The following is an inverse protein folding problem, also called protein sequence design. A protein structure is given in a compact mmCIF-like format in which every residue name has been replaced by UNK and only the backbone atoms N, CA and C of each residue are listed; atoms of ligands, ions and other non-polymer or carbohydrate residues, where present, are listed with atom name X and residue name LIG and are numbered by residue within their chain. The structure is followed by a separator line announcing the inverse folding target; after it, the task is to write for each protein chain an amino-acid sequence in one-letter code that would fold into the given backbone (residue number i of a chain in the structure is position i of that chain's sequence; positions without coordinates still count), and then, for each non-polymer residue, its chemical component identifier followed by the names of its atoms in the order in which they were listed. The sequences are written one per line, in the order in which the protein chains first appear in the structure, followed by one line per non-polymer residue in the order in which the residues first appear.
data_IF_552473032682
#
_entry.id   IF_552473032682
#
_cell.length_a   1.000
_cell.length_b   1.000
_cell.length_c   1.000
_cell.angle_alpha   90.00
_cell.angle_beta   90.00
_cell.angle_gamma   90.00
#
_symmetry.space_group_name_H-M   'P 1'
#
loop_
_entity.id
_entity.type
_entity.pdbx_description
1 polymer ?
#
# COMPACT_ATOMS: atom_id res chain seq x y z
N UNK A 1 -11.72 2.89 26.06
CA UNK A 1 -11.17 2.75 27.46
C UNK A 1 -11.26 1.41 27.22
N UNK A 2 -11.50 0.43 26.72
CA UNK A 2 -11.48 -0.88 26.20
C UNK A 2 -10.35 -1.94 26.41
N UNK A 3 -9.05 -1.16 26.24
CA UNK A 3 -7.94 -2.10 25.78
C UNK A 3 -6.59 -2.25 26.89
N UNK A 4 -7.17 -1.02 28.34
CA UNK A 4 -6.27 -0.84 29.87
C UNK A 4 -7.02 -1.70 30.24
N UNK A 5 -8.38 -2.32 30.44
CA UNK A 5 -9.17 -3.95 31.11
C UNK A 5 -8.39 -5.41 30.54
N UNK A 6 -8.22 -5.18 29.60
CA UNK A 6 -7.77 -6.57 28.69
C UNK A 6 -6.00 -6.76 29.30
N UNK A 7 -5.38 -6.11 29.92
CA UNK A 7 -4.17 -6.27 30.12
C UNK A 7 -4.16 -6.69 31.63
N UNK A 8 -4.90 -6.58 32.83
CA UNK A 8 -4.82 -6.44 33.96
C UNK A 8 -5.72 -8.13 34.39
N UNK A 9 -5.95 -8.53 33.40
CA UNK A 9 -6.65 -10.03 33.76
C UNK A 9 -5.64 -11.43 33.61
N UNK A 10 -4.32 -11.13 33.54
CA UNK A 10 -3.89 -13.11 33.22
C UNK A 10 -2.76 -12.53 33.94
N UNK A 11 -2.20 -12.45 34.98
CA UNK A 11 -1.29 -12.45 35.55
C UNK A 11 -1.09 -13.58 36.45
N UNK A 12 -1.65 -14.69 36.44
CA UNK A 12 -1.78 -15.96 37.13
C UNK A 12 0.11 -16.72 36.92
N UNK A 13 1.05 -16.46 36.93
CA UNK A 13 2.22 -16.91 37.37
C UNK A 13 1.83 -18.12 37.55
N UNK A 14 2.08 -19.14 36.64
CA UNK A 14 2.07 -20.67 36.44
C UNK A 14 3.10 -20.70 37.38
N UNK A 15 2.56 -21.38 38.90
CA UNK A 15 2.93 -21.77 40.08
C UNK A 15 4.10 -22.92 39.40
N UNK A 16 5.06 -22.88 38.84
CA UNK A 16 6.00 -24.00 38.50
C UNK A 16 6.45 -24.38 39.69
N UNK A 17 6.74 -25.65 39.90
CA UNK A 17 7.70 -26.37 41.26
C UNK A 17 9.55 -25.61 40.78
N UNK A 18 9.84 -24.84 41.86
CA UNK A 18 10.87 -24.80 42.36
C UNK A 18 11.89 -25.81 41.69
N UNK A 19 12.43 -26.12 40.25
CA UNK A 19 13.03 -26.76 39.72
C UNK A 19 14.52 -26.90 40.46
N UNK A 20 14.46 -28.00 41.97
CA UNK A 20 15.97 -27.86 42.41
C UNK A 20 16.82 -29.03 41.08
N UNK A 21 17.93 -28.44 40.88
CA UNK A 21 18.17 -29.52 40.13
C UNK A 21 18.87 -30.26 41.29
N UNK A 22 18.94 -31.69 40.66
CA UNK A 22 19.33 -33.08 41.53
C UNK A 22 20.84 -32.80 41.76
N UNK A 23 21.40 -32.90 43.15
CA UNK A 23 22.86 -32.50 42.86
C UNK A 23 23.72 -33.43 42.28
N UNK A 24 24.62 -33.18 41.67
CA UNK A 24 25.69 -33.99 41.06
C UNK A 24 26.22 -35.06 41.92
N UNK A 25 25.95 -36.24 41.23
CA UNK A 25 26.10 -37.22 42.13
C UNK A 25 27.62 -37.77 42.87
N UNK A 26 27.93 -37.79 43.60
CA UNK A 26 29.84 -37.53 44.09
C UNK A 26 30.39 -37.45 43.30
N UNK A 27 30.48 -38.69 42.89
CA UNK A 27 31.86 -39.40 42.10
C UNK A 27 31.83 -38.40 40.53
N UNK A 28 30.68 -37.35 40.62
CA UNK A 28 31.12 -36.80 38.88
C UNK A 28 31.10 -34.99 39.44
N UNK A 29 30.80 -34.68 40.98
CA UNK A 29 31.22 -33.60 41.52
C UNK A 29 32.78 -33.42 41.57
N UNK A 30 33.52 -34.62 42.20
CA UNK A 30 34.65 -34.48 43.05
C UNK A 30 35.31 -35.17 41.48
N UNK A 31 36.40 -34.01 40.51
CA UNK A 31 37.07 -34.95 39.98
C UNK A 31 38.47 -35.73 40.43
N UNK A 32 38.61 -35.62 41.15
CA UNK A 32 39.07 -37.12 41.86
C UNK A 32 38.77 -38.17 41.83
N UNK A 33 37.22 -38.37 42.92
CA UNK A 33 36.92 -39.92 42.39
C UNK A 33 36.14 -39.81 40.83
N UNK A 34 36.09 -39.01 40.03
CA UNK A 34 35.74 -38.97 38.78
C UNK A 34 37.17 -39.49 38.07
N UNK A 35 38.61 -39.43 38.12
CA UNK A 35 39.27 -39.99 37.72
C UNK A 35 39.88 -41.38 38.10
N UNK A 36 39.60 -41.64 39.98
CA UNK A 36 39.46 -42.74 40.56
C UNK A 36 38.81 -44.21 39.53
N UNK A 37 37.23 -43.66 39.58
CA UNK A 37 36.44 -44.43 38.63
C UNK A 37 36.55 -44.65 37.24
N UNK A 38 37.65 -43.95 36.76
CA UNK A 38 37.89 -44.13 35.21
C UNK A 38 39.51 -44.95 35.23
N UNK A 39 40.18 -45.02 36.23
CA UNK A 39 41.61 -45.68 36.07
C UNK A 39 41.15 -46.95 36.85
N UNK A 40 39.53 -47.61 37.83
CA UNK A 40 39.24 -48.44 37.84
C UNK A 40 38.97 -49.09 36.81
N UNK A 41 37.60 -48.55 35.77
CA UNK A 41 37.10 -49.07 35.04
C UNK A 41 38.46 -49.39 33.56
N UNK A 42 39.46 -48.56 33.24
CA UNK A 42 40.14 -48.74 32.78
C UNK A 42 40.89 -50.14 32.76
N UNK A 43 41.24 -50.35 34.34
CA UNK A 43 41.67 -51.60 35.06
C UNK A 43 40.84 -53.17 34.53
N UNK A 44 39.79 -52.22 34.60
CA UNK A 44 38.57 -53.31 34.12
C UNK A 44 38.14 -53.47 32.74
N UNK A 45 37.42 -54.89 32.25
CA UNK A 45 37.19 -55.12 30.98
C UNK A 45 35.73 -54.02 30.13
N UNK A 46 35.46 -53.33 31.42
CA UNK A 46 34.45 -52.25 31.00
C UNK A 46 34.69 -51.36 29.96
N UNK A 47 33.73 -51.23 29.35
CA UNK A 47 33.37 -50.12 28.26
C UNK A 47 33.62 -48.70 28.43
N UNK A 48 34.21 -48.00 27.52
CA UNK A 48 34.27 -46.26 28.26
C UNK A 48 32.55 -45.80 27.45
N UNK A 49 32.01 -46.53 26.86
CA UNK A 49 30.74 -45.57 25.86
C UNK A 49 29.80 -45.69 26.84
N UNK A 50 29.75 -46.71 27.89
CA UNK A 50 28.11 -46.57 28.75
C UNK A 50 28.61 -45.67 29.70
N UNK A 51 29.81 -45.21 30.26
CA UNK A 51 29.82 -44.19 31.48
C UNK A 51 30.01 -43.32 31.26
N UNK A 52 30.36 -42.65 29.87
CA UNK A 52 30.92 -41.60 28.89
C UNK A 52 29.22 -40.99 28.87
N UNK A 53 28.37 -42.30 27.99
CA UNK A 53 27.20 -41.63 27.75
C UNK A 53 25.86 -41.62 29.23
N UNK A 54 26.51 -42.38 30.30
CA UNK A 54 25.53 -41.86 31.15
C UNK A 54 26.04 -40.29 31.62
N UNK A 55 27.30 -39.96 31.53
CA UNK A 55 27.78 -38.48 32.21
C UNK A 55 26.63 -37.48 31.37
N UNK A 56 26.60 -38.03 29.90
CA UNK A 56 26.25 -37.01 28.63
C UNK A 56 24.19 -37.18 28.63
N UNK A 57 23.98 -37.98 29.36
CA UNK A 57 22.63 -38.09 29.99
C UNK A 57 22.42 -36.95 31.01
N UNK A 58 22.97 -36.96 32.12
CA UNK A 58 22.83 -36.52 33.43
C UNK A 58 22.80 -35.13 33.04
N UNK A 59 23.86 -34.65 32.17
CA UNK A 59 24.34 -33.29 31.81
C UNK A 59 23.24 -32.81 30.90
N UNK A 60 22.37 -33.77 29.95
CA UNK A 60 21.15 -33.42 28.94
C UNK A 60 20.04 -32.97 29.94
N UNK A 61 19.53 -34.19 31.31
CA UNK A 61 18.72 -33.47 31.72
C UNK A 61 18.93 -32.22 32.55
N UNK A 62 19.73 -31.74 32.84
CA UNK A 62 20.54 -30.79 33.76
C UNK A 62 20.17 -29.42 32.60
N UNK A 63 20.37 -29.19 31.16
CA UNK A 63 19.99 -28.66 30.45
C UNK A 63 18.67 -28.59 29.81
N UNK A 64 17.52 -29.62 30.38
CA UNK A 64 16.46 -29.46 29.85
C UNK A 64 15.62 -28.18 29.90
N UNK A 65 15.27 -27.73 31.43
CA UNK A 65 15.03 -26.69 32.09
C UNK A 65 15.51 -25.26 31.10
N UNK A 66 16.96 -25.00 31.15
CA UNK A 66 17.54 -23.96 30.68
C UNK A 66 17.06 -23.63 29.03
N UNK A 67 17.24 -25.65 27.97
CA UNK A 67 16.93 -25.23 26.79
C UNK A 67 15.41 -24.89 26.68
N UNK A 68 14.45 -25.34 27.46
CA UNK A 68 13.19 -24.83 27.47
C UNK A 68 12.72 -23.35 27.83
N UNK A 69 13.59 -22.76 28.41
CA UNK A 69 13.88 -21.16 28.61
C UNK A 69 14.23 -20.42 27.63
N UNK A 70 15.24 -21.09 27.06
CA UNK A 70 15.75 -20.62 25.59
C UNK A 70 14.59 -20.71 24.50
N UNK A 71 14.24 -21.90 24.15
CA UNK A 71 13.14 -21.60 23.49
C UNK A 71 11.97 -20.84 23.87
N UNK A 72 11.49 -20.78 24.90
CA UNK A 72 10.62 -19.58 25.25
C UNK A 72 11.07 -18.41 24.74
N UNK A 73 11.92 -18.02 25.13
CA UNK A 73 12.46 -16.81 24.84
C UNK A 73 12.55 -16.03 23.39
N UNK A 74 12.96 -17.27 22.74
CA UNK A 74 13.23 -17.12 21.25
C UNK A 74 11.98 -17.20 20.48
N UNK A 75 11.00 -18.02 20.93
CA UNK A 75 9.58 -17.48 20.28
C UNK A 75 8.91 -16.13 20.88
N UNK A 76 9.14 -15.88 22.06
CA UNK A 76 8.89 -14.33 21.85
C UNK A 76 9.63 -13.65 21.51
N UNK A 77 10.45 -13.38 21.16
CA UNK A 77 11.44 -12.65 19.76
C UNK A 77 10.75 -12.61 19.03
N UNK A 78 10.14 -14.37 18.09
CA UNK A 78 10.08 -14.52 16.92
C UNK A 78 8.40 -13.80 17.14
N UNK A 79 7.76 -13.74 17.76
CA UNK A 79 6.35 -13.30 17.65
C UNK A 79 6.48 -11.67 17.58
N UNK A 80 7.22 -11.17 18.56
CA UNK A 80 7.48 -9.50 18.74
C UNK A 80 8.29 -9.04 16.83
N UNK A 81 8.69 -9.90 16.28
CA UNK A 81 9.63 -9.30 15.31
C UNK A 81 8.31 -9.96 14.38
N UNK A 82 7.54 -10.91 14.20
CA UNK A 82 6.37 -11.15 13.41
C UNK A 82 5.89 -9.60 13.37
N UNK A 83 5.16 -9.37 14.49
CA UNK A 83 4.61 -8.13 14.95
C UNK A 83 4.95 -6.64 14.21
N UNK A 84 6.63 -6.58 14.24
CA UNK A 84 7.10 -5.53 13.97
C UNK A 84 7.04 -5.56 12.44
N UNK A 85 6.89 -6.40 11.34
CA UNK A 85 6.80 -6.76 10.36
C UNK A 85 5.65 -6.43 9.52
N UNK A 86 4.77 -6.99 10.40
CA UNK A 86 3.11 -6.31 9.98
C UNK A 86 3.18 -5.11 9.97
N UNK A 87 3.48 -4.60 11.21
CA UNK A 87 3.33 -3.43 11.31
C UNK A 87 4.34 -2.04 10.66
N UNK A 88 5.63 -2.84 9.75
CA UNK A 88 6.65 -2.37 9.08
C UNK A 88 5.29 -2.43 7.65
N UNK A 89 5.14 -3.40 6.95
CA UNK A 89 4.35 -3.80 6.00
C UNK A 89 3.19 -2.18 5.66
N UNK A 90 2.52 -2.59 6.59
CA UNK A 90 1.05 -1.68 6.66
C UNK A 90 1.61 -0.24 6.68
N UNK A 91 2.91 0.30 7.38
CA UNK A 91 3.40 1.46 7.19
C UNK A 91 3.78 2.16 5.63
N UNK A 92 4.51 0.86 4.95
CA UNK A 92 5.30 0.85 3.63
C UNK A 92 4.07 0.83 2.55
N UNK A 93 3.04 0.10 2.94
CA UNK A 93 1.32 0.67 2.44
C UNK A 93 1.23 1.78 2.34
N UNK A 94 0.90 2.53 3.36
CA UNK A 94 0.46 3.69 3.52
C UNK A 94 1.12 4.69 3.30
N UNK A 95 2.68 4.61 3.06
CA UNK A 95 3.39 5.81 2.76
C UNK A 95 3.42 5.25 0.90
N UNK A 96 3.21 4.05 0.18
CA UNK A 96 3.11 4.25 -0.96
C UNK A 96 1.75 4.95 -1.72
N UNK A 97 0.74 4.71 -0.71
CA UNK A 97 -0.91 5.32 -0.99
C UNK A 97 -0.65 6.61 -1.17
N UNK A 98 0.49 7.17 -0.02
CA UNK A 98 0.16 8.68 -0.14
C UNK A 98 0.86 9.17 -1.45
N UNK A 99 2.26 8.56 -1.60
CA UNK A 99 3.27 8.84 -2.93
C UNK A 99 1.95 8.81 -4.14
N UNK A 100 1.83 7.53 -3.94
CA UNK A 100 -0.08 7.91 -5.33
C UNK A 100 -0.62 8.91 -5.38
N UNK A 101 -1.11 9.33 -4.33
CA UNK A 101 -2.07 10.33 -4.02
C UNK A 101 -1.27 11.50 -4.36
N UNK A 102 0.01 11.82 -4.12
CA UNK A 102 0.64 13.13 -4.05
C UNK A 102 0.85 13.07 -5.68
N UNK A 103 1.35 12.42 -6.55
CA UNK A 103 1.47 11.65 -7.94
C UNK A 103 0.00 12.17 -8.61
N UNK A 104 -1.06 11.75 -8.15
CA UNK A 104 -2.33 11.96 -9.07
C UNK A 104 -2.58 13.32 -9.57
N UNK A 105 -2.72 13.24 -10.87
CA UNK A 105 -2.84 14.56 -11.30
C UNK A 105 -4.83 14.33 -12.01
N UNK A 106 -5.63 15.56 -11.99
CA UNK A 106 -6.49 15.18 -12.84
C UNK A 106 -6.59 14.90 -14.36
N UNK A 107 -7.84 14.20 -14.46
CA UNK A 107 -7.52 13.77 -16.25
C UNK A 107 -7.93 14.89 -17.11
N UNK A 108 -7.02 15.15 -18.14
CA UNK A 108 -7.29 16.57 -19.16
C UNK A 108 -6.21 17.39 -18.70
N UNK A 109 -6.36 18.39 -19.42
CA UNK A 109 -5.75 19.85 -19.93
C UNK A 109 -6.74 21.05 -19.38
N UNK A 110 -6.35 22.03 -18.56
CA UNK A 110 -6.94 23.55 -18.99
C UNK A 110 -6.76 23.92 -19.73
N UNK A 111 -7.93 24.53 -20.39
CA UNK A 111 -8.49 24.81 -21.96
C UNK A 111 -9.47 25.96 -21.47
N UNK A 112 -10.06 26.19 -20.49
CA UNK A 112 -10.94 26.99 -19.86
C UNK A 112 -10.36 28.78 -20.51
N UNK A 113 -9.06 29.14 -20.36
CA UNK A 113 -9.07 30.38 -21.23
C UNK A 113 -9.29 30.75 -22.58
N UNK A 114 -8.72 29.72 -23.19
CA UNK A 114 -9.23 29.45 -24.36
C UNK A 114 -10.36 29.41 -24.95
N UNK A 115 -11.54 28.92 -24.26
CA UNK A 115 -13.00 28.19 -23.92
C UNK A 115 -13.48 29.39 -24.23
N UNK A 116 -13.67 29.98 -22.80
CA UNK A 116 -14.19 31.35 -22.64
C UNK A 116 -13.72 32.44 -23.70
N UNK A 117 -12.74 32.63 -24.20
CA UNK A 117 -12.25 33.44 -25.07
C UNK A 117 -13.09 33.31 -26.18
N UNK A 118 -13.35 32.02 -26.91
CA UNK A 118 -14.01 31.61 -27.60
C UNK A 118 -15.27 31.55 -27.92
N UNK A 119 -16.16 31.42 -26.51
CA UNK A 119 -17.49 32.06 -26.50
C UNK A 119 -17.90 33.28 -26.28
N UNK A 120 -16.86 34.34 -25.60
CA UNK A 120 -17.23 35.67 -25.85
C UNK A 120 -16.77 35.98 -26.96
N UNK A 121 -16.08 35.68 -27.69
CA UNK A 121 -16.09 35.84 -29.81
C UNK A 121 -17.20 35.39 -30.25
N UNK A 122 -17.56 34.31 -29.70
CA UNK A 122 -19.15 33.75 -30.19
C UNK A 122 -20.50 34.86 -29.79
N UNK A 123 -20.28 35.29 -28.86
CA UNK A 123 -21.24 36.09 -28.28
C UNK A 123 -21.57 37.35 -28.95
N UNK A 124 -20.09 38.08 -28.85
CA UNK A 124 -19.95 39.40 -30.00
C UNK A 124 -20.29 38.88 -31.28
N UNK A 125 -20.17 37.86 -31.86
CA UNK A 125 -20.51 37.73 -33.22
C UNK A 125 -22.39 37.68 -33.34
N UNK A 126 -22.94 37.27 -32.40
CA UNK A 126 -24.48 36.93 -32.40
C UNK A 126 -24.68 38.69 -32.54
N UNK A 127 -24.13 38.96 -31.41
CA UNK A 127 -24.77 40.57 -31.09
C UNK A 127 -24.60 40.99 -32.33
N UNK A 128 -23.65 40.70 -33.24
CA UNK A 128 -23.34 41.67 -34.82
C UNK A 128 -24.17 41.02 -35.25
N UNK A 129 -24.30 40.40 -35.69
CA UNK A 129 -26.07 39.49 -36.56
C UNK A 129 -27.24 40.17 -36.15
N UNK A 130 -26.85 40.34 -34.75
CA UNK A 130 -28.79 40.76 -34.46
C UNK A 130 -28.61 41.89 -35.02
N UNK A 131 -28.17 42.78 -34.48
CA UNK A 131 -27.80 44.24 -35.48
C UNK A 131 -27.93 44.74 -36.89
N UNK A 132 -27.06 43.34 -37.91
CA UNK A 132 -27.41 43.12 -39.10
C UNK A 132 -28.81 42.85 -39.80
N UNK A 133 -29.39 41.71 -39.16
CA UNK A 133 -30.98 41.55 -38.79
C UNK A 133 -31.78 42.77 -38.76
N UNK A 134 -31.52 43.57 -37.42
CA UNK A 134 -32.55 44.38 -37.43
C UNK A 134 -32.74 45.64 -38.20
N UNK A 135 -31.39 46.10 -38.74
CA UNK A 135 -31.27 47.17 -40.00
C UNK A 135 -32.22 46.53 -41.29
N UNK A 136 -31.63 45.43 -41.34
CA UNK A 136 -32.79 44.40 -42.70
C UNK A 136 -34.01 44.43 -42.80
N UNK A 137 -34.67 44.00 -41.61
CA UNK A 137 -35.76 44.20 -41.29
C UNK A 137 -36.79 45.47 -41.00
N UNK A 138 -36.37 46.51 -40.79
CA UNK A 138 -37.04 48.07 -40.03
C UNK A 138 -37.56 48.33 -41.47
N UNK A 139 -37.55 48.24 -42.83
CA UNK A 139 -38.03 48.70 -43.73
C UNK A 139 -39.60 48.30 -43.87
N UNK A 140 -39.39 46.50 -43.06
CA UNK A 140 -40.49 45.84 -43.81
C UNK A 140 -41.97 45.88 -42.54
N UNK A 141 -41.48 45.99 -41.11
CA UNK A 141 -41.66 45.96 -39.60
C UNK A 141 -41.64 47.01 -38.68
N UNK A 142 -42.73 47.61 -38.26
CA UNK A 142 -43.18 48.33 -37.49
C UNK A 142 -42.29 47.94 -36.15
N UNK A 143 -42.36 46.70 -35.85
CA UNK A 143 -41.99 46.03 -34.84
C UNK A 143 -40.72 44.93 -34.87
N UNK A 144 -40.12 45.28 -35.99
CA UNK A 144 -38.98 45.00 -36.16
C UNK A 144 -38.02 44.36 -35.16
N UNK A 145 -37.73 44.69 -34.04
CA UNK A 145 -36.88 44.18 -32.86
C UNK A 145 -37.48 42.63 -32.33
N UNK A 146 -38.41 42.53 -32.02
CA UNK A 146 -39.35 41.19 -31.92
C UNK A 146 -38.91 40.60 -33.30
N UNK A 147 -39.37 41.06 -33.98
CA UNK A 147 -39.36 39.67 -34.84
C UNK A 147 -37.75 39.27 -35.41
N UNK A 148 -36.64 40.66 -35.35
CA UNK A 148 -35.30 40.21 -35.28
C UNK A 148 -34.94 38.86 -34.08
N UNK A 149 -35.35 39.43 -32.94
CA UNK A 149 -35.36 38.32 -31.91
C UNK A 149 -35.37 36.95 -31.89
N UNK A 150 -36.75 36.83 -32.55
CA UNK A 150 -37.26 35.57 -33.20
C UNK A 150 -36.87 35.09 -34.19
N UNK A 151 -36.11 35.69 -34.99
CA UNK A 151 -35.71 34.97 -35.77
C UNK A 151 -33.65 34.62 -35.65
N UNK A 152 -33.21 35.47 -35.15
CA UNK A 152 -31.99 34.98 -34.15
C UNK A 152 -32.35 33.44 -33.46
N UNK A 153 -33.35 33.53 -32.44
CA UNK A 153 -33.17 32.23 -31.18
C UNK A 153 -33.72 31.28 -32.41
N UNK A 154 -34.48 30.96 -33.49
CA UNK A 154 -35.19 30.23 -34.15
C UNK A 154 -33.82 29.65 -34.75
N UNK A 155 -33.20 30.67 -35.60
CA UNK A 155 -31.65 30.04 -36.33
C UNK A 155 -30.65 29.24 -35.23
N UNK A 156 -30.89 30.29 -33.95
CA UNK A 156 -29.86 29.45 -32.99
C UNK A 156 -29.90 28.38 -32.57
N UNK A 157 -31.35 28.13 -31.90
CA UNK A 157 -31.77 27.21 -30.85
C UNK A 157 -31.98 25.93 -31.95
N UNK A 158 -32.20 25.75 -33.49
CA UNK A 158 -32.32 24.97 -34.07
C UNK A 158 -31.25 23.46 -34.28
N UNK A 159 -29.99 24.03 -33.67
CA UNK A 159 -28.33 23.58 -33.56
C UNK A 159 -28.66 22.77 -31.90
N UNK A 160 -29.41 23.13 -31.08
CA UNK A 160 -29.37 22.59 -29.41
C UNK A 160 -30.53 21.84 -28.83
N UNK A 161 -31.01 21.30 -30.23
CA UNK A 161 -31.78 20.19 -30.00
C UNK A 161 -31.54 18.57 -30.19
N UNK A 162 -30.04 18.33 -30.43
CA UNK A 162 -29.87 17.00 -30.66
C UNK A 162 -27.85 16.84 -30.33
N UNK A 163 -27.61 17.72 -29.37
CA UNK A 163 -26.53 17.46 -29.39
C UNK A 163 -25.99 16.32 -28.18
N UNK A 164 -27.29 15.62 -28.08
CA UNK A 164 -27.54 14.38 -27.27
C UNK A 164 -26.77 13.49 -27.21
N UNK A 165 -25.91 12.68 -26.64
CA UNK A 165 -24.52 11.82 -27.22
C UNK A 165 -25.36 10.95 -27.80
N UNK A 166 -24.85 10.61 -29.28
CA UNK A 166 -25.40 9.00 -30.36
C UNK A 166 -24.34 8.34 -29.84
N UNK A 167 -23.58 7.55 -29.02
CA UNK A 167 -23.05 6.68 -28.93
C UNK A 167 -23.33 5.25 -29.92
N UNK A 168 -22.90 5.09 -31.22
CA UNK A 168 -23.13 4.21 -31.32
C UNK A 168 -24.91 3.64 -32.63
N UNK A 169 -24.59 3.43 -34.04
CA UNK A 169 -24.37 2.06 -34.52
C UNK A 169 -24.76 3.07 -36.28
N UNK A 170 -23.83 2.67 -37.05
CA UNK A 170 -23.45 2.66 -38.79
C UNK A 170 -24.91 3.03 -39.25
N UNK A 171 -25.37 4.08 -40.74
CA UNK A 171 -24.51 4.27 -41.67
C UNK A 171 -25.97 4.17 -42.40
N UNK A 172 -26.97 5.02 -41.86
CA UNK A 172 -27.91 5.83 -42.72
C UNK A 172 -28.59 7.21 -42.13
N UNK A 173 -27.76 7.67 -41.02
CA UNK A 173 -27.91 8.74 -40.56
C UNK A 173 -27.25 10.10 -40.46
N UNK A 174 -25.98 10.35 -41.51
CA UNK A 174 -25.65 11.33 -41.59
C UNK A 174 -26.61 12.62 -42.87
N UNK A 175 -27.16 12.20 -43.72
CA UNK A 175 -28.24 12.66 -44.55
C UNK A 175 -29.23 13.15 -43.44
N UNK A 176 -29.80 12.43 -42.75
CA UNK A 176 -31.12 12.85 -42.26
C UNK A 176 -30.68 13.70 -40.80
N UNK A 177 -29.52 13.50 -40.65
CA UNK A 177 -29.05 14.61 -39.06
C UNK A 177 -28.68 15.58 -39.91
N UNK A 178 -28.11 15.73 -40.86
CA UNK A 178 -27.83 17.50 -41.44
C UNK A 178 -29.12 18.14 -41.93
N UNK A 179 -29.97 17.32 -42.55
CA UNK A 179 -31.23 17.82 -42.68
C UNK A 179 -32.26 18.20 -41.97
N UNK A 180 -31.98 17.54 -40.54
CA UNK A 180 -32.63 18.22 -39.36
C UNK A 180 -32.04 19.41 -38.69
N UNK A 181 -30.92 19.44 -38.73
CA UNK A 181 -29.89 20.30 -38.14
C UNK A 181 -29.68 21.87 -38.99
N UNK A 182 -29.69 21.63 -40.25
CA UNK A 182 -29.44 22.93 -40.84
C UNK A 182 -31.12 23.43 -41.03
N UNK A 183 -32.17 22.50 -41.09
CA UNK A 183 -33.67 22.81 -41.55
C UNK A 183 -33.89 24.52 -41.06
N UNK A 184 -33.76 24.62 -39.72
CA UNK A 184 -33.87 26.27 -39.38
C UNK A 184 -33.24 27.10 -39.69
N UNK A 185 -31.78 26.73 -39.66
CA UNK A 185 -30.82 27.90 -40.26
C UNK A 185 -31.04 28.33 -41.72
N UNK A 186 -31.66 27.60 -42.88
CA UNK A 186 -32.23 27.46 -44.11
C UNK A 186 -33.67 28.13 -44.42
N UNK A 187 -34.08 27.73 -43.56
CA UNK A 187 -35.94 28.15 -43.29
C UNK A 187 -35.65 29.85 -43.03
N UNK A 188 -34.90 30.12 -41.63
CA UNK A 188 -34.80 31.86 -41.29
C UNK A 188 -33.77 32.66 -42.37
N UNK A 189 -32.47 31.95 -43.21
CA UNK A 189 -31.78 32.76 -44.16
C UNK A 189 -32.95 32.77 -45.01
N UNK A 190 -33.65 31.89 -45.72
CA UNK A 190 -35.18 32.51 -46.97
C UNK A 190 -35.86 33.06 -46.70
N UNK A 191 -36.43 32.89 -45.25
CA UNK A 191 -37.07 34.45 -44.60
C UNK A 191 -37.06 35.68 -45.13
N UNK A 192 -35.30 35.65 -44.64
CA UNK A 192 -34.74 36.95 -44.92
C UNK A 192 -34.45 37.17 -46.03
N UNK A 193 -34.18 36.13 -47.27
CA UNK A 193 -34.38 36.49 -48.65
C UNK A 193 -35.72 37.33 -49.23
N UNK A 194 -36.62 36.46 -48.77
CA UNK A 194 -38.14 36.59 -49.18
C UNK A 194 -38.71 38.37 -48.82
N UNK A 195 -37.81 39.01 -47.87
CA UNK A 195 -38.16 39.95 -47.10
C UNK A 195 -37.05 41.16 -47.40
N UNK A 196 -35.89 40.74 -48.20
CA UNK A 196 -34.86 41.51 -48.64
C UNK A 196 -35.22 41.90 -50.34
N UNK A 197 -35.46 40.69 -50.92
CA UNK A 197 -36.10 40.66 -52.47
C UNK A 197 -36.80 41.97 -52.85
N UNK A 198 -37.35 42.56 -51.89
CA UNK A 198 -38.36 43.35 -52.28
C UNK A 198 -37.80 45.19 -52.06
N UNK A 199 -36.51 45.14 -51.50
CA UNK A 199 -36.29 46.64 -51.56
C UNK A 199 -35.09 46.47 -51.74
N UNK A 200 -34.20 45.43 -52.45
CA UNK A 200 -32.94 45.09 -52.85
C UNK A 200 -32.82 44.76 -54.10
N UNK A 201 -31.56 44.65 -55.00
CA UNK A 201 -30.94 43.57 -56.30
C UNK A 201 -31.10 42.01 -55.92
N UNK A 202 -31.10 41.50 -56.43
CA UNK A 202 -31.66 40.03 -56.35
C UNK A 202 -30.57 39.58 -55.96
N UNK A 203 -29.36 39.85 -56.62
CA UNK A 203 -28.11 39.36 -56.09
C UNK A 203 -27.79 39.96 -55.00
N UNK A 204 -27.80 41.05 -53.93
CA UNK A 204 -27.49 41.15 -53.34
C UNK A 204 -28.40 40.39 -52.39
N UNK A 205 -29.72 40.35 -52.31
CA UNK A 205 -30.03 39.54 -51.27
C UNK A 205 -30.09 37.92 -51.35
N UNK A 206 -29.59 37.41 -52.23
CA UNK A 206 -29.26 36.15 -52.53
C UNK A 206 -28.37 36.03 -51.64
N UNK A 207 -26.90 36.91 -51.80
CA UNK A 207 -25.48 37.09 -51.23
C UNK A 207 -25.84 37.29 -49.69
N UNK A 208 -26.90 38.03 -49.52
CA UNK A 208 -26.80 38.10 -47.93
C UNK A 208 -28.02 36.81 -47.50
N UNK A 209 -28.71 36.54 -47.98
CA UNK A 209 -29.12 34.96 -47.57
C UNK A 209 -28.02 34.12 -47.42
N UNK A 210 -27.35 33.70 -47.91
CA UNK A 210 -26.31 32.50 -48.14
C UNK A 210 -25.23 33.07 -47.06
N UNK A 211 -25.19 34.47 -46.75
CA UNK A 211 -24.41 34.92 -45.71
C UNK A 211 -24.76 34.45 -44.22
N UNK A 212 -26.05 35.22 -44.16
CA UNK A 212 -27.02 34.69 -42.75
C UNK A 212 -26.85 33.40 -42.28
N UNK A 213 -27.05 32.26 -43.52
CA UNK A 213 -27.46 30.78 -43.01
C UNK A 213 -25.98 30.17 -42.97
N UNK A 214 -24.75 30.81 -43.50
CA UNK A 214 -23.33 29.99 -43.33
C UNK A 214 -22.94 30.87 -41.95
N UNK A 215 -23.32 31.71 -41.66
CA UNK A 215 -23.05 32.34 -40.28
C UNK A 215 -23.72 31.89 -39.12
N UNK A 216 -25.07 31.52 -39.57
CA UNK A 216 -25.81 30.75 -38.13
C UNK A 216 -25.62 28.98 -37.77
N UNK A 217 -24.99 28.56 -39.23
CA UNK A 217 -24.30 26.94 -39.03
C UNK A 217 -23.38 27.19 -38.46
N UNK A 218 -21.99 28.44 -38.25
CA UNK A 218 -20.58 28.41 -37.87
C UNK A 218 -21.13 28.55 -36.67
N UNK A 219 -21.45 29.68 -36.15
CA UNK A 219 -21.87 30.15 -34.51
C UNK A 219 -22.59 29.14 -33.73
N UNK A 220 -23.67 28.17 -34.51
CA UNK A 220 -24.11 26.96 -34.25
C UNK A 220 -23.17 26.13 -33.37
N UNK A 221 -22.76 25.29 -34.51
CA UNK A 221 -21.81 24.41 -34.29
C UNK A 221 -20.27 24.85 -33.33
N UNK A 222 -19.90 26.21 -33.34
CA UNK A 222 -18.66 26.68 -32.61
C UNK A 222 -19.37 27.16 -30.69
N UNK A 223 -20.52 27.58 -31.09
CA UNK A 223 -20.99 27.23 -29.40
C UNK A 223 -20.84 26.19 -28.63
N UNK A 224 -22.06 24.96 -29.04
CA UNK A 224 -22.26 23.18 -28.90
C UNK A 224 -20.62 23.33 -28.98
N UNK A 225 -19.81 22.64 -29.61
CA UNK A 225 -18.26 22.68 -29.34
C UNK A 225 -18.01 23.66 -28.15
N UNK A 226 -17.68 24.74 -28.36
CA UNK A 226 -17.41 25.50 -26.67
C UNK A 226 -17.98 25.01 -25.19
N UNK A 227 -19.20 25.41 -25.31
CA UNK A 227 -19.99 24.68 -24.25
C UNK A 227 -19.77 23.08 -23.44
N UNK A 228 -19.24 22.32 -24.59
CA UNK A 228 -19.41 20.88 -23.89
C UNK A 228 -17.52 20.81 -23.63
N UNK A 229 -17.36 21.78 -24.28
CA UNK A 229 -15.49 21.74 -23.53
C UNK A 229 -14.98 22.65 -22.25
N UNK A 230 -16.49 23.61 -22.35
CA UNK A 230 -16.33 24.40 -20.68
C UNK A 230 -16.79 23.26 -20.02
N UNK A 231 -18.23 22.65 -20.02
CA UNK A 231 -18.23 21.79 -19.33
C UNK A 231 -17.17 20.44 -18.43
N UNK A 232 -16.36 20.09 -19.86
CA UNK A 232 -15.23 19.37 -19.46
C UNK A 232 -14.25 20.07 -18.77
N UNK A 233 -14.07 21.14 -18.93
CA UNK A 233 -13.31 22.21 -18.02
C UNK A 233 -13.71 22.28 -16.71
N UNK A 234 -15.17 22.59 -16.51
CA UNK A 234 -15.43 22.55 -15.22
C UNK A 234 -15.54 21.39 -14.27
N UNK A 235 -15.46 20.24 -15.07
CA UNK A 235 -15.36 19.30 -14.55
C UNK A 235 -13.67 18.48 -13.83
N UNK A 236 -13.35 18.95 -14.98
CA UNK A 236 -11.61 18.98 -14.39
C UNK A 236 -11.50 19.98 -12.95
N UNK A 237 -11.96 20.84 -13.04
CA UNK A 237 -11.93 21.78 -11.82
C UNK A 237 -12.49 21.29 -10.77
N UNK A 238 -13.52 20.70 -11.10
CA UNK A 238 -14.05 20.13 -9.96
C UNK A 238 -13.16 18.95 -9.16
N UNK A 239 -12.93 17.87 -10.02
CA UNK A 239 -11.78 16.99 -9.81
C UNK A 239 -10.60 17.39 -9.18
N UNK A 240 -10.24 18.59 -9.54
CA UNK A 240 -8.55 18.97 -9.28
C UNK A 240 -9.14 19.59 -7.60
N UNK A 241 -10.16 20.00 -7.18
CA UNK A 241 -10.42 20.50 -6.14
C UNK A 241 -10.87 19.29 -5.28
N UNK A 242 -11.13 18.40 -5.54
CA UNK A 242 -11.25 17.36 -4.90
C UNK A 242 -10.46 16.22 -4.55
N UNK A 243 -9.71 16.51 -5.26
CA UNK A 243 -8.20 15.81 -5.41
C UNK A 243 -7.26 16.73 -4.19
N UNK A 244 -7.61 17.92 -4.52
CA UNK A 244 -6.37 18.87 -3.34
C UNK A 244 -7.12 18.55 -1.90
N UNK A 245 -8.43 18.30 -1.65
CA UNK A 245 -9.22 18.39 -0.19
C UNK A 245 -8.85 16.73 0.13
N UNK A 246 -9.04 15.73 -0.92
CA UNK A 246 -8.90 14.08 -0.64
C UNK A 246 -7.24 14.15 -0.08
N UNK A 247 -6.35 14.89 -1.11
CA UNK A 247 -5.12 15.34 -0.47
C UNK A 247 -4.38 15.33 0.91
N UNK A 248 -5.18 16.65 1.08
CA UNK A 248 -4.81 17.23 2.42
C UNK A 248 -4.99 16.26 3.71
N UNK A 249 -6.31 15.83 3.47
CA UNK A 249 -7.34 15.45 4.59
C UNK A 249 -6.44 13.57 4.41
N UNK A 250 -6.00 13.40 3.45
CA UNK A 250 -5.53 11.90 3.69
C UNK A 250 -4.35 11.53 3.99
N UNK A 251 -3.42 12.54 3.73
CA UNK A 251 -1.79 12.87 3.84
C UNK A 251 -1.66 12.95 5.07
N UNK A 252 -2.53 13.71 5.98
CA UNK A 252 -2.62 13.65 7.40
C UNK A 252 -2.94 12.89 8.06
N UNK A 253 -4.01 12.04 7.56
CA UNK A 253 -4.41 11.03 8.64
C UNK A 253 -3.87 10.16 8.43
N UNK A 254 -3.15 9.46 7.03
CA UNK A 254 -2.20 8.51 7.00
C UNK A 254 -1.02 8.67 7.47
N UNK A 255 -0.14 10.10 7.59
CA UNK A 255 0.80 10.26 8.11
C UNK A 255 0.99 10.70 9.62
N UNK A 256 -0.56 10.44 10.23
CA UNK A 256 -0.95 10.15 11.89
C UNK A 256 -0.95 8.62 11.68
N UNK A 257 -1.34 7.80 11.03
CA UNK A 257 -1.27 6.42 11.55
C UNK A 257 0.04 5.95 10.94
N UNK A 258 0.84 6.50 10.23
CA UNK A 258 2.41 6.12 10.29
C UNK A 258 3.18 6.23 11.59
N UNK A 259 3.05 7.48 11.94
CA UNK A 259 3.25 7.98 13.39
C UNK A 259 3.12 7.30 14.43
N UNK A 260 1.87 6.86 14.49
CA UNK A 260 1.46 5.63 15.55
C UNK A 260 2.02 4.48 15.53
N UNK A 261 1.97 3.61 13.82
CA UNK A 261 2.50 2.52 14.20
C UNK A 261 4.12 2.88 14.00
N UNK A 262 4.99 3.59 13.64
CA UNK A 262 6.32 3.79 13.78
C UNK A 262 6.21 4.03 15.87
N UNK A 263 5.51 4.62 16.51
CA UNK A 263 5.37 4.72 17.95
C UNK A 263 5.67 2.62 18.23
N UNK A 264 4.60 2.74 18.12
CA UNK A 264 4.48 1.03 18.25
C UNK A 264 5.26 -0.32 18.21
N UNK A 265 6.07 0.27 16.82
CA UNK A 265 7.29 -0.28 16.54
C UNK A 265 8.19 -0.33 17.39
N UNK A 266 8.11 0.98 17.76
CA UNK A 266 9.70 1.22 18.49
C UNK A 266 9.41 0.64 20.03
N UNK A 267 8.73 0.80 20.34
CA UNK A 267 8.41 -0.02 21.77
C UNK A 267 7.95 -1.53 21.74
N UNK A 268 7.82 -2.19 20.50
CA UNK A 268 8.08 -3.45 20.50
C UNK A 268 9.68 -3.92 20.48
N UNK A 269 10.59 -3.08 19.53
CA UNK A 269 12.03 -3.05 19.88
C UNK A 269 12.34 -3.04 20.86
N UNK A 270 11.99 -2.08 22.17
CA UNK A 270 12.25 -2.06 23.51
C UNK A 270 11.79 -2.77 24.25
N UNK A 271 10.97 -3.92 24.12
CA UNK A 271 10.60 -4.70 24.85
C UNK A 271 11.59 -6.18 23.97
N UNK A 272 11.77 -6.24 22.54
CA UNK A 272 12.57 -6.78 22.60
C UNK A 272 14.08 -6.88 23.14
N UNK A 273 14.37 -5.82 22.96
CA UNK A 273 15.86 -5.50 23.77
C UNK A 273 16.03 -5.54 25.38
N UNK A 274 14.81 -5.83 25.80
CA UNK A 274 14.69 -6.07 27.59
C UNK A 274 14.60 -7.78 27.54
N UNK A 275 14.42 -8.43 26.20
CA UNK A 275 14.31 -10.21 26.49
C UNK A 275 16.03 -10.47 25.89
N UNK A 276 16.66 -9.23 25.17
CA UNK A 276 17.96 -10.41 24.87
C UNK A 276 19.03 -10.57 25.96
N UNK A 277 19.29 -9.60 27.12
CA UNK A 277 19.61 -10.22 28.44
C UNK A 277 19.58 -11.59 28.82
N UNK A 278 18.04 -11.56 29.18
CA UNK A 278 17.86 -13.35 29.59
C UNK A 278 17.84 -13.71 28.85
N UNK A 279 17.89 -14.19 27.36
CA UNK A 279 18.47 -15.05 26.39
C UNK A 279 19.80 -15.60 26.25
N UNK A 280 20.23 -14.22 26.67
CA UNK A 280 21.94 -14.67 26.70
C UNK A 280 22.54 -15.05 27.87
N UNK A 281 21.61 -15.09 28.78
CA UNK A 281 21.97 -15.13 30.28
C UNK A 281 22.32 -16.70 29.97
N UNK A 282 20.93 -17.62 29.50
CA UNK A 282 20.28 -19.02 29.38
C UNK A 282 21.42 -19.43 28.76
N UNK A 283 21.89 -18.87 26.97
CA UNK A 283 22.96 -19.34 26.36
C UNK A 283 24.05 -19.41 27.00
N UNK A 284 24.52 -18.39 27.97
CA UNK A 284 25.75 -18.52 28.93
C UNK A 284 25.89 -19.70 29.83
N UNK A 285 24.45 -20.29 30.85
CA UNK A 285 24.43 -21.11 31.60
C UNK A 285 24.44 -22.59 30.76
N UNK A 286 23.84 -22.43 29.94
CA UNK A 286 24.20 -23.59 28.54
C UNK A 286 25.13 -24.00 28.28
N UNK A 287 25.90 -23.13 27.39
CA UNK A 287 27.25 -23.16 26.82
C UNK A 287 27.83 -23.62 28.31
N UNK A 288 27.88 -22.71 29.52
CA UNK A 288 28.52 -23.23 30.51
C UNK A 288 28.69 -25.00 31.05
N UNK A 289 27.42 -25.47 31.14
CA UNK A 289 26.93 -26.98 31.33
C UNK A 289 27.84 -28.09 30.34
N UNK A 290 27.89 -27.61 29.04
CA UNK A 290 28.15 -27.93 28.28
C UNK A 290 29.22 -28.54 28.01
N UNK A 291 29.85 -27.22 28.43
CA UNK A 291 31.51 -26.97 28.55
C UNK A 291 32.09 -27.45 29.46
N UNK A 292 32.07 -27.77 31.14
CA UNK A 292 31.64 -28.64 32.39
C UNK A 292 31.44 -30.18 31.74
N UNK A 293 30.39 -30.32 31.08
CA UNK A 293 29.90 -32.07 30.77
C UNK A 293 31.27 -32.27 29.48
N UNK A 294 31.78 -31.73 28.51
CA UNK A 294 32.83 -31.87 27.39
C UNK A 294 34.10 -32.31 28.86
N UNK A 295 34.46 -31.00 29.47
CA UNK A 295 35.30 -31.46 30.54
C UNK A 295 35.70 -33.00 31.23
N UNK A 296 34.50 -32.62 32.02
CA UNK A 296 34.42 -34.21 32.50
C UNK A 296 34.75 -34.95 31.48
N UNK A 297 33.96 -35.56 30.57
CA UNK A 297 33.87 -36.58 29.38
C UNK A 297 35.49 -36.42 29.16
N UNK A 298 36.41 -35.48 28.87
CA UNK A 298 37.51 -35.17 28.11
C UNK A 298 38.44 -36.24 29.82
N UNK A 299 38.76 -35.90 30.75
CA UNK A 299 39.19 -35.97 31.67
C UNK A 299 38.71 -37.37 31.75
N UNK A 300 37.98 -38.50 32.14
CA UNK A 300 37.21 -39.07 32.03
C UNK A 300 38.14 -40.55 31.20
N UNK A 301 38.35 -39.82 29.73
CA UNK A 301 38.35 -40.72 28.56
C UNK A 301 39.82 -40.64 28.80
N UNK A 302 40.63 -39.80 28.99
CA UNK A 302 42.21 -39.59 29.47
C UNK A 302 42.93 -40.79 30.07
N UNK A 303 42.23 -40.41 31.30
CA UNK A 303 42.45 -41.31 32.42
C UNK A 303 42.18 -42.97 32.31
N UNK A 304 40.74 -43.04 31.97
CA UNK A 304 40.75 -44.59 31.37
C UNK A 304 41.89 -44.84 30.51
N UNK A 305 42.33 -43.83 29.51
CA UNK A 305 42.93 -44.70 28.20
C UNK A 305 44.08 -45.30 29.10
N UNK A 306 45.11 -44.38 29.98
CA UNK A 306 45.84 -44.23 30.42
C UNK A 306 46.00 -45.40 31.64
N UNK A 307 44.93 -45.58 32.25
CA UNK A 307 44.95 -47.04 33.23
C UNK A 307 45.19 -48.40 32.38
N UNK A 308 44.70 -48.09 31.04
CA UNK A 308 44.42 -48.84 30.20
C UNK A 308 45.44 -49.62 29.41
N UNK A 309 46.27 -48.48 28.86
CA UNK A 309 47.43 -48.84 28.65
C UNK A 309 49.13 -49.33 29.56
N UNK A 310 48.27 -49.08 30.78
CA UNK A 310 48.88 -49.72 32.23
C UNK A 310 49.01 -50.86 32.52
N UNK A 311 47.89 -51.73 32.30
CA UNK A 311 46.94 -52.81 32.20
C UNK A 311 48.04 -53.39 31.49
N UNK A 312 47.82 -53.07 29.66
CA UNK A 312 48.43 -53.71 29.02
C UNK A 312 50.43 -53.97 28.65
N UNK A 313 50.66 -52.67 29.66
CA UNK A 313 52.04 -53.06 29.87
C UNK A 313 52.18 -54.25 30.93
N UNK A 314 51.49 -54.44 31.97
CA UNK A 314 51.72 -55.26 33.19
C UNK A 314 51.59 -56.40 33.06
N UNK A 315 52.85 -57.56 33.67
CA UNK A 315 52.35 -58.78 33.52
C UNK A 315 51.38 -59.65 34.11
N UNK A 316 51.04 -60.50 34.01
CA UNK A 316 49.63 -61.20 34.23
C UNK A 316 49.74 -61.68 35.73
N UNK A 317 51.63 -61.58 36.67
CA UNK A 317 51.76 -61.81 38.10
C UNK A 317 51.55 -60.64 38.55
N UNK A 318 52.24 -59.34 38.48
CA UNK A 318 51.53 -58.02 38.76
C UNK A 318 50.37 -57.16 38.84
N UNK A 319 49.38 -58.27 37.89
CA UNK A 319 48.26 -57.92 37.87
C UNK A 319 47.50 -58.59 38.93
N UNK A 320 47.48 -59.84 39.11
CA UNK A 320 47.49 -60.47 40.05
C UNK A 320 47.12 -59.74 41.79
N UNK A 321 48.34 -59.18 41.79
CA UNK A 321 49.09 -58.30 42.93
C UNK A 321 48.02 -57.01 43.05
N UNK A 322 48.11 -56.45 42.13
CA UNK A 322 47.26 -54.96 42.33
C UNK A 322 45.94 -55.15 42.47
N UNK A 323 45.16 -56.40 42.08
CA UNK A 323 43.29 -56.17 42.19
C UNK A 323 43.32 -57.31 43.65
N UNK A 324 44.22 -57.99 44.95
CA UNK A 324 44.04 -58.61 45.87
C UNK A 324 44.09 -57.50 47.20
N UNK A 325 44.91 -56.58 46.97
CA UNK A 325 44.85 -55.56 48.02
C UNK A 325 43.34 -54.48 48.03
#
# INVERSE_FOLDING_TARGET
MAFAEQLNNKTSIPDFPTYFPEPLPDWLEDEGLLRDEAAVLGLSDARLEEKTALISLYFQQHTVYFQRELENQAEKIGELNLLIEQKSSRTAELQRKTADLEAATPDGEPQFLKNTVGLIACFSLLIGTYYLLDEMLQPHFRESRLITSGIMLAGFFGHFYRSGKVTETHSSFLFQCLRSETALPIATSFFVFVQTIQNQSPFKSIALSLFIFVLFVVIGHSISGLVTALQDDFRYWNQRKKLKKERETKTQMWGNEVNQLTISIDAIRVQKWQLLPALHRVEGELARINTRRALLIHLFETEFKLARSLRDQLSERQRRAIMAD
#
